data_IF_206887082927
#
_entry.id   IF_206887082927
#
_cell.length_a   1.000
_cell.length_b   1.000
_cell.length_c   1.000
_cell.angle_alpha   90.00
_cell.angle_beta   90.00
_cell.angle_gamma   90.00
#
_symmetry.space_group_name_H-M   'P 1'
#
loop_
_entity.id
_entity.type
_entity.pdbx_description
1 polymer ?
#
# COMPACT_ATOMS: atom_id res chain seq x y z
N UNK A 1 -2.35 32.29 -18.35
CA UNK A 1 -1.03 33.12 -18.46
C UNK A 1 -0.85 34.55 -18.24
N UNK A 2 -1.85 35.54 -19.28
CA UNK A 2 -1.50 36.68 -19.68
C UNK A 2 -1.51 37.29 -17.96
N UNK A 3 -2.96 37.11 -16.79
CA UNK A 3 -2.90 37.36 -16.04
C UNK A 3 -1.99 37.02 -14.62
N UNK A 4 -1.03 36.12 -14.71
CA UNK A 4 -0.02 35.71 -13.77
C UNK A 4 1.46 37.19 -14.48
N UNK A 5 1.47 37.32 -15.49
CA UNK A 5 2.23 38.46 -16.09
C UNK A 5 1.90 39.33 -16.00
N UNK A 6 0.96 39.39 -16.10
CA UNK A 6 0.36 41.03 -15.67
C UNK A 6 0.34 41.07 -13.58
N UNK A 7 0.26 40.11 -13.32
CA UNK A 7 0.89 40.25 -11.75
C UNK A 7 2.34 40.23 -11.26
N UNK A 8 3.06 39.16 -11.99
CA UNK A 8 4.28 38.60 -11.20
C UNK A 8 5.40 39.13 -12.62
N UNK A 9 4.80 39.66 -13.48
CA UNK A 9 5.99 40.27 -14.53
C UNK A 9 6.22 39.38 -15.45
N UNK A 10 6.79 39.51 -16.69
CA UNK A 10 6.95 38.73 -17.87
C UNK A 10 8.16 37.59 -17.22
N UNK A 11 8.47 37.77 -15.88
CA UNK A 11 9.70 36.92 -15.41
C UNK A 11 9.31 35.89 -14.77
N UNK A 12 8.31 35.47 -14.39
CA UNK A 12 7.56 34.35 -14.25
C UNK A 12 7.05 33.36 -15.15
N UNK A 13 7.04 34.11 -16.67
CA UNK A 13 7.09 32.75 -17.42
C UNK A 13 7.98 32.58 -18.17
N UNK A 14 9.85 32.49 -17.83
CA UNK A 14 10.69 32.22 -18.16
C UNK A 14 10.76 31.48 -17.51
N UNK A 15 10.78 30.05 -18.21
CA UNK A 15 10.58 28.61 -17.88
C UNK A 15 11.62 28.22 -17.33
N UNK A 16 11.68 27.94 -15.86
CA UNK A 16 12.78 28.01 -15.26
C UNK A 16 12.34 26.00 -15.07
N UNK A 17 13.64 25.93 -14.31
CA UNK A 17 13.20 23.73 -13.79
C UNK A 17 12.54 24.14 -13.63
N UNK A 18 11.64 22.82 -13.31
CA UNK A 18 10.52 21.71 -12.92
C UNK A 18 10.71 22.59 -11.25
N UNK A 19 9.41 23.19 -11.39
CA UNK A 19 8.90 23.35 -9.90
C UNK A 19 8.38 22.38 -8.98
N UNK A 20 8.82 22.41 -8.01
CA UNK A 20 8.49 21.10 -6.51
C UNK A 20 7.98 21.74 -5.87
N UNK A 21 6.54 20.97 -5.46
CA UNK A 21 5.44 21.48 -5.03
C UNK A 21 5.41 20.50 -3.85
N UNK A 22 5.71 21.12 -2.23
CA UNK A 22 5.69 20.15 -1.39
C UNK A 22 4.35 19.80 -1.03
N UNK A 23 4.18 18.28 -0.22
CA UNK A 23 2.84 18.05 0.05
C UNK A 23 1.96 18.78 1.01
N UNK A 24 2.56 19.74 1.69
CA UNK A 24 1.87 20.62 2.55
C UNK A 24 1.28 21.58 2.14
N UNK A 25 2.09 21.84 1.00
CA UNK A 25 1.57 23.00 0.05
C UNK A 25 0.43 22.62 -1.13
N UNK A 26 0.79 21.26 -1.48
CA UNK A 26 -0.49 20.82 -2.49
C UNK A 26 -1.76 20.57 -1.38
N UNK A 27 -2.07 20.08 -0.45
CA UNK A 27 -2.61 19.89 0.51
C UNK A 27 -3.74 21.57 0.94
N UNK A 28 -2.81 22.45 1.53
CA UNK A 28 -3.32 24.09 1.64
C UNK A 28 -4.09 24.15 0.45
N UNK A 29 -3.83 24.34 -0.51
CA UNK A 29 -4.00 24.83 -1.77
C UNK A 29 -5.35 23.89 -2.35
N UNK A 30 -5.48 22.70 -2.04
CA UNK A 30 -6.20 21.71 -2.46
C UNK A 30 -7.50 21.53 -1.06
N UNK A 31 -7.01 21.99 -0.40
CA UNK A 31 -8.34 22.61 0.98
C UNK A 31 -8.84 23.64 1.12
N UNK A 32 -8.33 24.99 0.27
CA UNK A 32 -8.91 26.27 -0.18
C UNK A 32 -10.04 25.72 -1.36
N UNK A 33 -9.74 24.72 -2.24
CA UNK A 33 -10.58 24.83 -2.86
C UNK A 33 -11.75 23.98 -2.52
N UNK A 34 -11.58 22.84 -1.60
CA UNK A 34 -12.91 22.01 -1.46
C UNK A 34 -13.75 22.86 0.33
N UNK A 35 -13.09 23.21 1.18
CA UNK A 35 -13.68 23.56 2.17
C UNK A 35 -13.84 25.05 2.47
N UNK A 36 -12.85 26.10 1.74
CA UNK A 36 -12.99 27.63 1.41
C UNK A 36 -13.58 28.23 -0.01
N UNK A 37 -14.15 27.11 -0.64
CA UNK A 37 -14.82 27.77 -1.55
C UNK A 37 -14.10 28.15 -2.85
N UNK A 38 -12.98 28.31 -2.41
CA UNK A 38 -12.14 29.16 -3.40
C UNK A 38 -12.27 28.36 -4.98
N UNK A 39 -12.07 29.29 -5.74
CA UNK A 39 -12.43 29.35 -7.49
C UNK A 39 -10.50 28.44 -7.66
N UNK A 40 -10.78 27.26 -8.60
CA UNK A 40 -9.30 27.21 -9.14
C UNK A 40 -8.26 27.98 -9.42
N UNK A 41 -8.55 28.95 -10.27
CA UNK A 41 -8.02 30.15 -11.05
C UNK A 41 -7.61 30.98 -9.77
N UNK A 42 -8.45 30.90 -8.84
CA UNK A 42 -7.94 32.00 -7.74
C UNK A 42 -7.04 31.56 -7.04
N UNK A 43 -7.27 30.28 -6.75
CA UNK A 43 -5.78 29.52 -5.83
C UNK A 43 -4.41 29.13 -7.03
N UNK A 44 -4.78 29.28 -8.31
CA UNK A 44 -3.93 29.16 -9.16
C UNK A 44 -2.77 30.14 -9.25
N UNK A 45 -3.90 31.63 -9.35
CA UNK A 45 -3.35 33.34 -9.26
C UNK A 45 -2.69 33.29 -8.21
N UNK A 46 -3.18 32.87 -6.93
CA UNK A 46 -2.80 33.70 -5.77
C UNK A 46 -1.17 32.77 -5.36
N UNK A 47 -1.01 31.61 -5.69
CA UNK A 47 -0.01 30.78 -5.05
C UNK A 47 0.74 30.56 -6.77
N UNK A 48 0.77 31.55 -7.53
CA UNK A 48 1.75 31.62 -8.95
C UNK A 48 1.32 30.08 -9.47
N UNK A 49 0.58 29.65 -9.36
CA UNK A 49 0.51 28.02 -10.83
C UNK A 49 0.84 28.40 -11.96
N UNK A 50 1.92 28.22 -12.35
CA UNK A 50 1.77 28.49 -14.29
C UNK A 50 0.84 27.81 -15.45
N UNK A 51 0.06 27.06 -14.86
CA UNK A 51 -1.32 26.62 -15.00
C UNK A 51 -2.28 25.88 -14.12
N UNK A 52 -3.26 26.45 -14.31
CA UNK A 52 -4.44 25.92 -13.86
C UNK A 52 -4.67 23.74 -13.93
N UNK A 53 -3.99 23.92 -14.95
CA UNK A 53 -4.67 22.26 -14.94
C UNK A 53 -3.63 21.19 -14.06
N UNK A 54 -2.42 22.05 -13.36
CA UNK A 54 -1.76 21.18 -12.50
C UNK A 54 -2.19 20.73 -10.86
N UNK A 55 -3.24 22.05 -10.81
CA UNK A 55 -4.25 22.18 -9.74
C UNK A 55 -5.72 21.16 -9.94
N UNK A 56 -5.95 21.30 -11.11
CA UNK A 56 -6.85 20.08 -11.26
C UNK A 56 -6.61 18.87 -11.39
N UNK A 57 -5.66 18.67 -12.03
CA UNK A 57 -4.51 17.13 -11.96
C UNK A 57 -4.80 16.82 -10.27
N UNK A 58 -4.08 17.39 -9.39
CA UNK A 58 -4.08 17.18 -7.98
C UNK A 58 -5.44 16.81 -7.13
N UNK A 59 -6.33 17.45 -7.71
CA UNK A 59 -7.63 17.19 -7.06
C UNK A 59 -8.14 15.75 -7.62
N UNK A 60 -7.53 15.51 -9.03
CA UNK A 60 -8.21 14.17 -10.09
C UNK A 60 -7.37 13.30 -8.70
N UNK A 61 -6.08 13.36 -8.70
CA UNK A 61 -5.17 12.37 -8.05
C UNK A 61 -5.64 12.51 -6.83
N UNK A 62 -6.15 13.43 -6.26
CA UNK A 62 -6.70 13.58 -4.47
C UNK A 62 -7.59 12.66 -4.21
N UNK A 63 -8.66 12.96 -4.94
CA UNK A 63 -10.12 11.93 -4.83
C UNK A 63 -9.87 10.45 -5.92
N UNK A 64 -8.77 10.16 -6.67
CA UNK A 64 -8.36 8.71 -6.44
C UNK A 64 -7.90 8.16 -5.92
N UNK A 65 -7.08 8.74 -5.07
CA UNK A 65 -6.47 8.21 -4.19
C UNK A 65 -7.17 8.49 -2.49
N UNK A 66 -8.04 8.41 -2.26
CA UNK A 66 -8.99 8.53 -1.11
C UNK A 66 -8.83 9.64 -0.43
N UNK A 67 -8.98 10.87 -0.67
CA UNK A 67 -8.25 12.11 -0.20
C UNK A 67 -6.66 11.65 0.69
N UNK A 68 -6.06 11.19 0.20
CA UNK A 68 -4.88 11.10 0.74
C UNK A 68 -3.52 11.93 -0.49
N UNK A 69 -2.78 12.63 0.19
CA UNK A 69 -1.76 13.20 -1.03
C UNK A 69 -0.43 11.97 -0.67
N UNK A 70 0.04 11.28 -1.85
CA UNK A 70 1.13 10.72 -2.32
C UNK A 70 1.79 10.99 -2.67
N UNK A 71 2.90 11.30 -2.02
CA UNK A 71 4.03 11.75 -3.10
C UNK A 71 5.04 10.74 -3.82
N UNK A 72 4.75 10.68 -5.10
CA UNK A 72 5.32 9.73 -6.11
C UNK A 72 6.62 10.34 -6.16
N UNK A 73 7.54 9.26 -5.51
CA UNK A 73 8.85 9.36 -5.43
C UNK A 73 8.95 9.66 -7.09
N UNK A 74 10.30 10.79 -7.48
CA UNK A 74 9.89 11.87 -8.94
C UNK A 74 11.06 10.94 -9.43
N UNK A 75 11.00 10.31 -10.48
CA UNK A 75 11.47 9.55 -11.11
C UNK A 75 11.43 7.97 -12.49
N UNK A 76 12.29 7.90 -13.41
CA UNK A 76 11.49 7.06 -14.25
C UNK A 76 11.48 5.89 -13.10
N UNK A 77 10.64 5.08 -13.52
CA UNK A 77 10.30 3.91 -13.33
C UNK A 77 11.39 3.10 -13.87
N UNK A 78 12.11 2.31 -12.80
CA UNK A 78 13.61 1.46 -13.59
C UNK A 78 13.11 0.64 -14.64
N UNK A 79 13.42 0.85 -15.94
CA UNK A 79 13.02 0.10 -17.51
C UNK A 79 13.44 -1.44 -16.40
N UNK A 80 12.06 -2.11 -16.71
CA UNK A 80 12.01 -3.79 -16.35
C UNK A 80 13.49 -4.30 -16.64
N UNK A 81 14.17 -4.42 -15.66
CA UNK A 81 15.61 -4.87 -16.04
C UNK A 81 16.56 -4.87 -15.11
N UNK A 82 15.60 -5.75 -13.77
CA UNK A 82 16.62 -6.31 -12.91
C UNK A 82 15.96 -6.21 -11.76
N UNK A 83 15.91 -7.97 -11.48
CA UNK A 83 15.20 -8.32 -10.03
C UNK A 83 15.97 -7.75 -8.96
N UNK A 84 15.57 -7.22 -7.82
CA UNK A 84 15.91 -6.77 -6.75
C UNK A 84 16.77 -8.41 -6.70
N UNK A 85 18.50 -8.68 -6.42
CA UNK A 85 18.77 -9.47 -5.28
C UNK A 85 18.39 -9.76 -4.23
N UNK A 86 17.18 -10.46 -3.98
CA UNK A 86 16.85 -11.18 -3.03
C UNK A 86 18.01 -11.82 -2.55
N UNK A 87 18.02 -11.28 -0.86
CA UNK A 87 19.69 -12.07 -0.34
C UNK A 87 19.30 -12.93 -0.21
N UNK A 88 20.73 -13.86 -0.50
CA UNK A 88 20.27 -15.40 -0.68
C UNK A 88 19.62 -16.16 0.68
N UNK A 89 20.31 -15.14 1.49
CA UNK A 89 20.10 -15.27 3.09
C UNK A 89 18.58 -15.79 3.30
N UNK A 90 17.38 -14.47 2.77
CA UNK A 90 15.94 -14.36 3.27
C UNK A 90 15.98 -16.24 2.21
N UNK A 91 16.05 -16.08 1.40
CA UNK A 91 15.46 -17.35 0.36
C UNK A 91 15.61 -18.86 1.29
N UNK A 92 17.22 -18.63 2.02
CA UNK A 92 17.33 -19.99 2.67
C UNK A 92 16.36 -20.05 3.85
N UNK A 93 16.25 -18.80 4.38
CA UNK A 93 15.41 -18.89 5.73
C UNK A 93 14.53 -19.40 5.65
N UNK A 94 13.15 -18.67 4.40
CA UNK A 94 12.20 -19.16 4.15
C UNK A 94 12.10 -20.51 3.98
N UNK A 95 13.22 -21.72 3.13
CA UNK A 95 12.93 -22.78 2.54
C UNK A 95 12.85 -23.39 4.19
N UNK A 96 14.10 -23.05 4.83
CA UNK A 96 14.43 -23.73 5.88
C UNK A 96 12.77 -23.83 6.96
N UNK A 97 12.30 -22.80 7.29
CA UNK A 97 10.74 -22.98 7.75
C UNK A 97 9.88 -23.72 7.06
N UNK A 98 9.44 -23.27 5.87
CA UNK A 98 8.77 -24.53 4.47
C UNK A 98 9.28 -25.88 4.93
N UNK A 99 10.46 -26.18 4.75
CA UNK A 99 10.57 -28.06 5.58
C UNK A 99 10.18 -28.31 6.99
N UNK A 100 10.62 -27.18 7.86
CA UNK A 100 10.50 -27.44 9.26
C UNK A 100 8.82 -27.44 9.34
N UNK A 101 8.02 -26.53 8.62
CA UNK A 101 6.36 -26.49 8.60
C UNK A 101 5.93 -27.50 8.44
N UNK A 102 6.49 -28.75 7.17
CA UNK A 102 6.18 -29.57 6.72
C UNK A 102 6.32 -31.14 7.68
N UNK A 103 7.46 -30.60 8.27
CA UNK A 103 8.01 -31.79 9.10
C UNK A 103 6.53 -32.10 10.35
N UNK A 104 6.43 -30.58 10.98
CA UNK A 104 5.62 -30.81 11.62
C UNK A 104 4.14 -30.63 11.76
N UNK A 105 3.77 -30.44 10.45
CA UNK A 105 2.68 -31.30 9.88
C UNK A 105 2.74 -32.76 9.80
N UNK A 106 3.75 -33.58 9.16
CA UNK A 106 3.31 -34.74 9.36
C UNK A 106 3.04 -35.41 10.43
N UNK A 107 3.97 -35.21 11.80
CA UNK A 107 4.00 -35.14 13.11
C UNK A 107 2.90 -35.06 13.49
N UNK A 108 2.39 -34.10 13.53
CA UNK A 108 0.75 -33.86 13.80
C UNK A 108 -0.26 -34.85 13.18
N UNK A 109 0.15 -35.30 12.26
CA UNK A 109 -0.65 -36.38 11.68
C UNK A 109 -0.67 -37.07 12.15
N UNK A 110 0.66 -38.07 12.43
CA UNK A 110 1.12 -39.32 13.29
C UNK A 110 0.02 -38.97 14.11
N UNK A 111 1.01 -37.97 15.66
CA UNK A 111 -0.23 -37.96 16.72
C UNK A 111 -1.51 -37.83 16.55
N UNK A 112 -2.18 -37.15 15.44
CA UNK A 112 -3.42 -37.23 15.80
C UNK A 112 -4.05 -38.67 15.52
N UNK A 113 -3.50 -39.56 14.50
CA UNK A 113 -3.73 -40.85 14.49
C UNK A 113 -3.81 -41.68 15.24
N UNK A 114 -2.72 -41.51 16.32
CA UNK A 114 -2.24 -42.27 17.50
C UNK A 114 -3.37 -41.76 18.53
N UNK A 115 -3.73 -40.52 18.51
CA UNK A 115 -5.09 -40.16 19.77
C UNK A 115 -6.28 -40.95 19.19
N UNK A 116 -6.24 -40.86 18.05
CA UNK A 116 -7.77 -41.83 17.79
C UNK A 116 -7.59 -43.15 17.99
N UNK A 117 -6.96 -43.86 17.77
CA UNK A 117 -6.77 -45.15 18.28
C UNK A 117 -6.86 -45.14 19.78
N UNK A 118 -6.11 -44.46 20.40
CA UNK A 118 -6.14 -44.45 21.67
C UNK A 118 -8.01 -44.51 22.06
N UNK A 119 -8.73 -43.48 21.79
CA UNK A 119 -10.09 -43.38 22.13
C UNK A 119 -10.96 -44.27 21.81
N UNK A 120 -10.74 -44.64 20.45
CA UNK A 120 -11.22 -45.97 20.01
C UNK A 120 -11.06 -47.32 21.10
N UNK A 121 -9.77 -47.70 21.13
CA UNK A 121 -9.44 -48.47 22.12
C UNK A 121 -10.16 -48.27 23.40
N UNK A 122 -10.41 -47.42 23.87
CA UNK A 122 -10.58 -46.87 25.22
C UNK A 122 -12.17 -46.89 25.06
N UNK A 123 -12.99 -46.61 24.33
CA UNK A 123 -14.18 -46.82 23.78
C UNK A 123 -14.63 -48.17 23.94
N UNK A 124 -13.89 -49.35 22.75
CA UNK A 124 -14.09 -50.88 23.25
C UNK A 124 -13.99 -51.62 24.52
N UNK A 125 -12.71 -50.57 25.26
CA UNK A 125 -12.41 -51.38 26.26
C UNK A 125 -13.80 -51.05 27.42
N UNK A 126 -14.48 -50.32 27.40
CA UNK A 126 -15.85 -49.73 27.81
C UNK A 126 -17.13 -50.15 27.65
N UNK A 127 -17.32 -50.77 26.52
CA UNK A 127 -18.10 -51.23 25.49
C UNK A 127 -18.23 -52.47 25.99
N UNK A 128 -16.95 -53.13 26.28
CA UNK A 128 -16.98 -54.92 26.38
C UNK A 128 -17.74 -55.49 27.70
N UNK A 129 -17.42 -54.44 28.73
CA UNK A 129 -18.34 -55.13 30.08
C UNK A 129 -19.42 -55.04 30.39
N UNK A 130 -20.30 -53.83 29.01
CA UNK A 130 -21.63 -53.30 29.32
C UNK A 130 -22.62 -54.76 28.48
N UNK A 131 -21.84 -55.60 27.55
CA UNK A 131 -21.84 -56.66 26.67
C UNK A 131 -22.30 -58.03 27.92
N UNK A 132 -21.40 -57.99 28.15
CA UNK A 132 -21.26 -59.04 29.08
C UNK A 132 -22.47 -59.50 30.46
N UNK A 133 -23.28 -58.35 30.46
CA UNK A 133 -23.99 -57.97 31.72
C UNK A 133 -25.86 -57.92 31.05
N UNK A 134 -26.10 -58.18 30.54
CA UNK A 134 -27.75 -58.97 29.97
C UNK A 134 -27.44 -60.45 29.87
#
# INVERSE_FOLDING_TARGET
MIKLIDRYGIKFVKKGKNRYYSPDLKQEMIHKVLHEGWTKDRVSLEYGLPSRTILLNWLAQYKKNGYTIVEKTRGRVPKMGRKAKTRPEERTELERLQAENDYLRAENVILKKLRELRLKEKKEKEERPKLFKN
#
